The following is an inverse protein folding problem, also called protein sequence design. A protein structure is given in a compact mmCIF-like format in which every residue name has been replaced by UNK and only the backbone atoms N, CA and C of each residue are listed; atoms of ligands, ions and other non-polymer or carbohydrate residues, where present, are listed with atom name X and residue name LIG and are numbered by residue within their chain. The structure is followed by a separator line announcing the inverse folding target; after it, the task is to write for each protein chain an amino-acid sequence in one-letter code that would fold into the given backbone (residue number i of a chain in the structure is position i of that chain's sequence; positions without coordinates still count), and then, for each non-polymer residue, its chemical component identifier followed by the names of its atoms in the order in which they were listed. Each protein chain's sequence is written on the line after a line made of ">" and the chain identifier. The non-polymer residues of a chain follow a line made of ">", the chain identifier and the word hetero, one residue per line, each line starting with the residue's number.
data_IF_761463183470
#
_entry.id   IF_761463183470
#
_cell.length_a   1.000
_cell.length_b   1.000
_cell.length_c   1.000
_cell.angle_alpha   90.00
_cell.angle_beta   90.00
_cell.angle_gamma   90.00
#
_symmetry.space_group_name_H-M   'P 1'
#
loop_
_entity.id
_entity.type
_entity.pdbx_description
1 polymer ?
#
# COMPACT_ATOMS: atom_id res chain seq x y z
N UNK A 1 -6.22 -10.35 4.53
CA UNK A 1 -5.50 -9.67 4.13
C UNK A 1 -4.97 -8.44 4.62
N UNK A 2 -3.71 -7.63 4.87
CA UNK A 2 -3.74 -6.41 5.82
C UNK A 2 -2.67 -5.54 5.09
N UNK A 3 -3.53 -4.52 3.79
CA UNK A 3 -2.56 -3.19 3.39
C UNK A 3 -2.24 -2.22 3.90
N UNK A 4 -0.82 -1.99 4.13
CA UNK A 4 -0.75 -0.74 4.15
C UNK A 4 -1.00 0.76 3.56
N UNK A 5 -1.59 1.65 4.03
CA UNK A 5 -1.64 2.89 3.01
C UNK A 5 -0.58 3.54 3.02
N UNK A 6 0.29 3.79 2.14
CA UNK A 6 1.74 4.43 2.15
C UNK A 6 1.53 5.84 1.05
N UNK A 7 2.65 6.45 1.10
CA UNK A 7 2.53 7.73 -0.29
C UNK A 7 2.79 9.09 0.97
N UNK A 8 3.46 9.91 -0.47
CA UNK A 8 4.00 11.27 0.21
C UNK A 8 3.08 11.72 0.61
N UNK A 9 3.56 13.07 1.83
CA UNK A 9 2.22 13.61 2.63
C UNK A 9 1.87 14.72 1.50
N UNK A 10 -0.16 14.91 1.95
CA UNK A 10 -0.24 15.80 1.11
C UNK A 10 -1.66 15.00 -0.25
N UNK A 11 -0.83 13.73 -0.55
CA UNK A 11 -1.46 12.84 -1.39
C UNK A 11 -3.00 12.25 -1.41
N UNK A 12 -3.72 12.70 -0.34
CA UNK A 12 -4.73 11.99 -0.22
C UNK A 12 -4.97 10.91 0.64
N UNK A 13 -3.64 9.95 1.63
CA UNK A 13 -4.15 8.83 1.83
C UNK A 13 -5.51 9.00 2.54
N UNK A 14 -5.19 9.85 3.07
CA UNK A 14 -6.35 9.91 4.51
C UNK A 14 -7.75 9.81 3.57
N UNK A 15 -8.16 10.66 2.93
CA UNK A 15 -9.45 10.61 1.72
C UNK A 15 -9.47 9.52 1.54
N UNK A 16 -8.34 8.29 0.68
CA UNK A 16 -8.65 7.25 0.26
C UNK A 16 -8.82 6.21 1.22
N UNK A 17 -8.41 6.41 2.55
CA UNK A 17 -8.79 5.20 3.45
C UNK A 17 -10.30 5.72 3.72
N UNK A 18 -10.17 6.65 3.79
CA UNK A 18 -12.48 6.94 4.17
C UNK A 18 -13.22 6.49 3.13
N UNK A 19 -12.67 6.65 1.74
CA UNK A 19 -13.40 6.37 0.58
C UNK A 19 -13.66 5.03 0.40
N UNK A 20 -12.19 3.75 0.61
CA UNK A 20 -12.42 2.61 0.50
C UNK A 20 -12.77 1.98 1.57
N UNK A 21 -12.94 1.96 2.97
CA UNK A 21 -13.49 2.13 4.58
C UNK A 21 -15.24 2.23 4.75
N UNK A 22 -15.23 3.28 4.38
CA UNK A 22 -16.47 4.07 4.54
C UNK A 22 -16.27 4.58 5.97
N UNK A 23 -15.38 4.25 6.98
CA UNK A 23 -15.09 4.96 8.32
C UNK A 23 -14.88 6.22 8.35
N UNK A 24 -14.88 7.19 8.48
CA UNK A 24 -14.05 8.58 8.55
C UNK A 24 -13.09 8.41 9.65
N UNK A 25 -11.80 9.12 9.20
CA UNK A 25 -10.37 9.13 9.53
C UNK A 25 -10.48 9.60 10.35
N UNK A 26 -9.86 9.54 11.96
CA UNK A 26 -9.58 10.30 13.03
C UNK A 26 -8.99 11.54 12.82
N UNK A 27 -9.51 12.62 13.41
CA UNK A 27 -9.07 14.12 13.05
C UNK A 27 -7.47 14.02 13.47
N UNK A 28 -7.49 12.69 14.76
CA UNK A 28 -5.69 13.04 15.49
C UNK A 28 -4.92 12.22 14.56
N UNK A 29 -4.14 12.91 13.83
CA UNK A 29 -3.08 12.47 13.28
C UNK A 29 -1.87 11.30 13.83
N UNK A 30 -1.64 11.40 15.33
CA UNK A 30 -1.16 10.49 16.15
C UNK A 30 -1.46 9.38 16.10
N UNK A 31 -2.55 8.46 15.55
CA UNK A 31 -3.12 7.53 15.89
C UNK A 31 -3.19 6.79 14.36
N UNK A 32 -2.85 5.46 14.05
CA UNK A 32 -3.15 4.50 13.03
C UNK A 32 -4.57 4.13 13.38
N UNK A 33 -4.92 3.79 12.26
CA UNK A 33 -6.41 2.84 12.26
C UNK A 33 -6.25 2.22 11.39
N UNK A 34 -7.48 1.13 11.19
CA UNK A 34 -7.99 0.25 10.59
C UNK A 34 -9.39 0.16 9.89
N UNK A 35 -9.38 -0.28 9.05
CA UNK A 35 -10.96 0.25 8.04
C UNK A 35 -10.90 -1.86 7.45
N UNK A 36 -12.04 -2.47 8.27
CA UNK A 36 -12.22 -3.79 7.26
C UNK A 36 -13.37 -3.79 6.20
N UNK A 37 -13.08 -4.01 4.78
CA UNK A 37 -13.78 -4.35 4.29
C UNK A 37 -14.21 -5.72 3.55
N UNK A 38 -15.57 -6.09 3.07
CA UNK A 38 -15.54 -7.11 2.43
C UNK A 38 -15.08 -6.92 1.10
N UNK A 39 -14.23 -8.24 0.27
CA UNK A 39 -14.29 -8.40 -1.37
C UNK A 39 -15.56 -8.72 -1.99
N UNK A 40 -15.94 -7.76 -2.54
CA UNK A 40 -17.26 -8.37 -3.79
C UNK A 40 -16.51 -9.31 -4.41
N UNK A 41 -17.41 -10.56 -4.93
CA UNK A 41 -17.33 -11.70 -5.42
C UNK A 41 -18.73 -12.64 -5.97
N UNK A 42 -19.12 -11.81 -7.33
CA UNK A 42 -20.36 -12.65 -7.82
C UNK A 42 -20.46 -13.86 -7.66
N UNK A 43 -19.06 -14.98 -7.48
CA UNK A 43 -19.23 -16.17 -7.31
C UNK A 43 -19.69 -16.42 -6.08
N UNK A 44 -19.41 -15.97 -5.17
CA UNK A 44 -20.09 -16.29 -3.62
C UNK A 44 -21.55 -15.92 -3.71
N UNK A 45 -21.87 -14.75 -4.11
CA UNK A 45 -23.68 -14.26 -4.65
C UNK A 45 -23.93 -15.66 -5.01
N UNK A 46 -23.70 -16.28 -6.11
CA UNK A 46 -24.27 -17.42 -6.87
C UNK A 46 -24.49 -18.28 -6.19
N UNK A 47 -23.50 -18.74 -5.87
CA UNK A 47 -23.15 -19.80 -5.03
C UNK A 47 -24.21 -19.56 -3.45
N UNK A 48 -24.38 -18.84 -2.77
CA UNK A 48 -25.53 -18.25 -2.02
C UNK A 48 -27.07 -18.43 -2.40
N UNK A 49 -27.22 -17.69 -3.56
CA UNK A 49 -28.35 -18.07 -3.72
C UNK A 49 -28.86 -19.52 -4.27
N UNK A 50 -27.92 -19.96 -4.46
CA UNK A 50 -28.28 -21.72 -5.28
C UNK A 50 -28.41 -22.71 -4.00
N UNK A 51 -27.57 -22.66 -3.02
CA UNK A 51 -27.52 -22.85 -2.01
C UNK A 51 -27.89 -22.82 -0.47
N UNK A 52 -28.63 -21.72 -0.50
CA UNK A 52 -29.20 -21.39 0.73
C UNK A 52 -28.83 -21.24 2.28
N UNK A 53 -27.08 -20.93 2.15
CA UNK A 53 -26.52 -20.96 3.04
C UNK A 53 -26.78 -20.47 4.28
N UNK A 54 -26.86 -21.39 5.59
CA UNK A 54 -26.80 -20.47 6.71
C UNK A 54 -26.03 -19.11 7.00
N UNK A 55 -25.17 -18.93 6.64
CA UNK A 55 -24.22 -17.86 6.38
C UNK A 55 -23.33 -17.73 5.22
N UNK A 56 -23.24 -16.71 4.58
CA UNK A 56 -22.36 -16.53 3.47
C UNK A 56 -21.32 -15.58 4.18
N UNK A 57 -20.11 -15.88 3.94
CA UNK A 57 -18.91 -15.29 4.29
C UNK A 57 -18.08 -14.54 3.12
N UNK A 58 -17.71 -13.51 3.24
CA UNK A 58 -16.86 -12.58 2.05
C UNK A 58 -15.60 -12.76 2.85
N UNK A 59 -14.37 -12.98 1.50
CA UNK A 59 -13.11 -12.69 1.92
C UNK A 59 -13.25 -10.50 2.31
N UNK A 60 -12.16 -10.81 3.32
CA UNK A 60 -11.86 -9.58 3.99
C UNK A 60 -10.23 -8.63 3.70
N UNK A 61 -10.53 -7.43 3.65
CA UNK A 61 -9.47 -6.59 3.36
C UNK A 61 -9.08 -5.89 4.46
N UNK A 62 -8.15 -5.51 5.27
CA UNK A 62 -7.86 -4.62 6.22
C UNK A 62 -7.10 -3.65 5.50
N UNK A 63 -7.50 -2.47 5.41
CA UNK A 63 -6.82 -1.28 5.24
C UNK A 63 -6.24 -0.73 6.43
N UNK A 64 -4.72 -0.50 6.36
CA UNK A 64 -3.91 -0.01 8.08
C UNK A 64 -3.82 1.42 6.96
N UNK A 65 -4.00 2.34 8.25
CA UNK A 65 -3.80 4.25 7.84
C UNK A 65 -2.67 3.90 8.95
N UNK A 66 -1.50 4.35 8.69
CA UNK A 66 -0.28 4.17 9.72
C UNK A 66 -0.50 5.88 10.40
N UNK A 67 -0.14 6.17 11.52
CA UNK A 67 -0.35 7.12 12.16
C UNK A 67 1.04 8.37 11.35
N UNK A 68 0.26 9.48 10.72
CA UNK A 68 1.49 10.44 10.46
C UNK A 68 2.44 10.60 11.63
N UNK A 69 3.56 10.46 11.10
CA UNK A 69 5.19 10.80 12.01
C UNK A 69 4.45 12.28 12.28
N UNK A 70 4.46 12.20 13.47
CA UNK A 70 4.92 14.23 14.02
C UNK A 70 6.18 14.27 13.45
N UNK A 71 6.47 15.14 12.89
CA UNK A 71 7.64 15.71 12.78
C UNK A 71 8.36 16.50 13.84
N UNK A 72 7.94 16.19 14.80
CA UNK A 72 8.93 16.24 16.05
C UNK A 72 10.21 15.47 16.39
N UNK A 73 10.99 16.54 15.93
CA UNK A 73 12.64 16.20 16.04
C UNK A 73 12.88 15.93 17.62
N UNK A 74 12.45 15.19 17.98
CA UNK A 74 12.69 14.85 19.36
C UNK A 74 13.54 13.52 19.43
N UNK A 75 14.72 13.95 19.71
CA UNK A 75 15.94 12.54 19.57
C UNK A 75 15.80 10.91 20.07
N UNK A 76 14.98 10.30 19.15
CA UNK A 76 15.26 8.82 19.95
C UNK A 76 14.31 8.17 19.65
N UNK A 77 12.70 8.47 19.30
CA UNK A 77 11.11 7.48 18.93
C UNK A 77 10.51 7.90 17.63
N UNK A 78 11.03 7.73 16.68
CA UNK A 78 10.64 7.73 14.95
C UNK A 78 10.65 6.58 15.09
N UNK A 79 8.93 5.97 15.50
CA UNK A 79 8.81 4.68 14.88
C UNK A 79 8.30 5.36 13.66
N UNK A 80 9.09 5.34 12.55
CA UNK A 80 8.91 5.47 11.33
C UNK A 80 7.80 5.09 10.37
N UNK A 81 6.91 5.55 9.56
CA UNK A 81 5.91 5.04 8.87
C UNK A 81 6.23 3.79 8.45
N UNK A 82 7.60 3.12 7.94
CA UNK A 82 7.49 2.03 7.31
C UNK A 82 8.15 0.75 8.47
N UNK A 83 8.36 1.14 9.82
CA UNK A 83 8.14 0.17 10.89
C UNK A 83 6.67 -0.47 11.21
N UNK A 84 5.79 0.88 11.44
CA UNK A 84 4.19 0.07 11.26
C UNK A 84 3.41 -0.56 10.11
N UNK A 85 3.84 -0.12 8.94
CA UNK A 85 3.58 -1.10 7.82
C UNK A 85 4.32 -2.62 7.50
N UNK A 86 5.15 -2.47 8.31
CA UNK A 86 6.35 -3.68 8.04
C UNK A 86 5.62 -5.32 8.16
N UNK A 87 4.31 -4.88 9.37
CA UNK A 87 3.45 -6.24 9.58
C UNK A 87 1.64 -6.19 8.56
N UNK A 88 2.02 -5.57 7.70
CA UNK A 88 1.01 -5.54 6.57
C UNK A 88 1.75 -6.76 5.50
N UNK A 89 0.62 -6.85 4.75
CA UNK A 89 1.07 -8.28 3.89
C UNK A 89 1.40 -7.85 2.56
N UNK A 90 0.65 -6.62 2.13
CA UNK A 90 1.21 -5.74 0.91
C UNK A 90 0.89 -3.94 1.34
N UNK A 91 1.18 -3.54 0.16
CA UNK A 91 1.64 -1.83 0.48
C UNK A 91 0.34 -1.39 -0.84
N UNK A 92 -0.45 -0.50 -0.58
CA UNK A 92 -1.32 0.60 -1.26
C UNK A 92 -0.77 1.83 -1.20
N UNK A 93 0.59 2.38 -2.54
CA UNK A 93 0.90 3.19 -2.65
C UNK A 93 0.32 4.30 -3.35
N UNK A 94 -0.57 5.09 -2.47
CA UNK A 94 -1.31 6.75 -2.77
C UNK A 94 -0.51 7.31 -3.64
N UNK A 95 -0.53 7.77 -4.83
CA UNK A 95 0.43 8.71 -5.71
C UNK A 95 -0.84 10.28 -6.32
N UNK A 96 0.12 11.49 -6.08
CA UNK A 96 -1.28 12.50 -6.22
C UNK A 96 -0.94 12.58 -7.81
N UNK A 97 -2.46 12.80 -8.32
CA UNK A 97 -2.28 13.23 -9.79
C UNK A 97 -3.68 13.75 -9.70
N UNK A 98 -3.54 15.31 -8.67
CA UNK A 98 -4.55 16.15 -8.72
C UNK A 98 -3.63 17.26 -8.47
N UNK A 99 -4.33 19.03 -8.67
CA UNK A 99 -3.59 20.01 -8.69
C UNK A 99 -3.75 21.09 -8.08
N UNK A 100 -4.47 20.89 -6.02
CA UNK A 100 -5.05 22.18 -5.33
C UNK A 100 -4.52 23.74 -5.60
N UNK A 101 -5.13 24.21 -5.76
CA UNK A 101 -5.62 25.22 -6.06
C UNK A 101 -3.59 26.12 -5.31
N UNK A 102 -2.92 26.52 -5.55
CA UNK A 102 -1.48 27.06 -5.44
C UNK A 102 -0.21 26.29 -4.98
N UNK A 103 -0.54 24.78 -5.05
CA UNK A 103 -0.18 23.73 -5.53
C UNK A 103 1.17 23.61 -6.45
N UNK A 104 2.05 22.80 -7.13
CA UNK A 104 3.05 22.99 -7.99
C UNK A 104 1.95 21.54 -8.77
N UNK A 105 2.12 21.31 -10.67
CA UNK A 105 1.94 20.37 -10.73
C UNK A 105 2.21 18.83 -10.26
N UNK A 106 1.25 17.96 -10.58
CA UNK A 106 1.90 16.63 -9.79
C UNK A 106 2.86 16.20 -10.54
N UNK A 107 3.76 15.42 -10.13
CA UNK A 107 4.83 14.57 -11.04
C UNK A 107 4.62 12.71 -10.68
N UNK A 108 3.72 12.38 -10.66
CA UNK A 108 3.18 10.94 -10.34
C UNK A 108 4.49 9.76 -9.97
N UNK A 109 5.29 9.96 -11.27
CA UNK A 109 6.58 8.74 -11.52
C UNK A 109 7.76 9.32 -10.70
N UNK A 110 8.09 10.39 -10.12
CA UNK A 110 8.80 11.08 -9.36
C UNK A 110 8.44 10.74 -8.04
N UNK A 111 7.23 11.04 -7.31
CA UNK A 111 6.25 11.15 -6.19
C UNK A 111 6.64 9.04 -5.88
N UNK A 112 6.27 8.46 -6.84
CA UNK A 112 6.31 6.53 -7.14
C UNK A 112 7.69 6.84 -6.51
N UNK A 113 9.35 7.46 -7.27
CA UNK A 113 10.02 6.54 -7.21
C UNK A 113 10.69 6.85 -5.83
N UNK A 114 10.17 8.29 -5.06
CA UNK A 114 10.96 9.12 -3.92
C UNK A 114 10.21 7.69 -3.40
N UNK A 115 8.86 7.21 -2.70
CA UNK A 115 8.41 6.15 -1.63
C UNK A 115 9.11 4.95 -1.86
N UNK A 116 9.51 4.83 -3.22
CA UNK A 116 9.84 3.39 -3.20
C UNK A 116 11.30 3.15 -3.17
N UNK A 117 12.03 4.48 -2.85
CA UNK A 117 13.67 4.32 -3.22
C UNK A 117 13.96 4.55 -1.51
N UNK A 118 12.96 5.19 -1.03
CA UNK A 118 12.59 4.76 1.01
C UNK A 118 12.41 3.54 1.37
N UNK A 119 11.42 2.78 0.71
CA UNK A 119 10.90 1.23 1.06
C UNK A 119 12.58 0.12 0.69
N UNK A 120 13.29 0.56 -0.22
CA UNK A 120 14.79 0.10 -0.93
C UNK A 120 15.47 0.89 0.24
N UNK A 121 16.12 1.52 0.83
CA UNK A 121 17.01 2.40 1.80
C UNK A 121 16.89 1.50 3.14
N UNK A 122 15.27 1.63 3.67
CA UNK A 122 15.02 0.87 4.52
C UNK A 122 15.32 -0.60 4.58
N UNK A 123 15.38 -1.42 3.80
CA UNK A 123 15.40 -2.94 3.85
C UNK A 123 16.83 -2.69 3.57
N UNK A 124 17.49 -1.84 3.00
CA UNK A 124 19.39 -2.30 2.64
C UNK A 124 19.94 -1.62 4.30
N UNK A 125 19.26 -1.02 5.08
CA UNK A 125 19.59 -0.60 6.78
C UNK A 125 19.34 -2.02 7.26
N UNK A 126 18.14 -3.40 7.13
CA UNK A 126 17.96 -3.71 7.85
C UNK A 126 18.86 -5.29 7.43
N UNK A 127 19.04 -5.42 6.18
CA UNK A 127 20.23 -6.08 5.85
C UNK A 127 21.58 -6.19 5.93
N UNK A 128 22.14 -4.87 5.76
CA UNK A 128 23.02 -4.69 6.44
C UNK A 128 23.46 -4.77 7.93
N UNK A 129 23.18 -4.41 8.31
CA UNK A 129 23.08 -5.11 10.30
C UNK A 129 22.81 -5.95 10.24
N UNK A 130 21.72 -6.98 9.41
CA UNK A 130 22.11 -8.68 10.03
C UNK A 130 23.76 -8.96 9.47
N UNK A 131 24.17 -8.78 8.32
CA UNK A 131 25.38 -9.39 7.74
C UNK A 131 26.65 -9.15 8.66
N UNK A 132 26.34 -7.75 9.31
CA UNK A 132 27.61 -7.29 10.26
C UNK A 132 27.02 -8.68 11.57
N UNK A 133 26.50 -8.58 12.05
CA UNK A 133 26.12 -9.62 13.06
C UNK A 133 26.42 -11.07 12.72
N UNK A 134 25.99 -11.23 11.52
CA UNK A 134 26.64 -12.34 11.26
C UNK A 134 28.20 -12.77 10.83
N UNK A 135 28.33 -11.69 10.94
CA UNK A 135 30.05 -11.87 10.58
C UNK A 135 30.73 -11.50 11.95
N UNK A 136 30.17 -10.65 12.53
CA UNK A 136 30.96 -10.48 14.06
C UNK A 136 30.45 -11.52 14.79
N UNK A 137 29.43 -12.80 14.61
CA UNK A 137 29.27 -13.93 15.32
C UNK A 137 30.16 -15.12 14.91
N UNK A 138 30.49 -15.06 13.59
CA UNK A 138 31.37 -15.89 12.72
C UNK A 138 33.19 -15.83 13.66
N UNK A 139 33.64 -14.39 13.64
CA UNK A 139 34.59 -13.91 14.67
C UNK A 139 34.24 -14.37 16.21
N UNK A 140 33.37 -14.64 16.36
CA UNK A 140 33.20 -15.36 18.37
C UNK A 140 33.24 -17.24 18.08
N UNK A 141 33.46 -17.67 16.89
CA UNK A 141 33.63 -18.66 16.27
C UNK A 141 31.65 -19.70 16.71
N UNK A 142 30.62 -18.71 16.11
CA UNK A 142 29.70 -19.39 15.66
C UNK A 142 29.31 -19.75 14.53
N UNK A 143 29.38 -20.52 13.90
CA UNK A 143 29.04 -20.77 12.48
C UNK A 143 27.50 -20.13 12.08
N UNK A 144 27.50 -18.81 11.46
CA UNK A 144 26.52 -18.71 10.70
C UNK A 144 25.89 -19.52 9.65
N UNK A 145 24.64 -19.29 9.54
CA UNK A 145 24.08 -20.16 8.37
C UNK A 145 24.42 -19.77 7.15
N UNK A 146 25.21 -20.65 6.26
CA UNK A 146 25.89 -19.66 5.02
C UNK A 146 24.68 -19.55 4.53
N UNK A 147 23.30 -20.34 3.91
CA UNK A 147 22.40 -20.08 2.96
C UNK A 147 21.89 -18.72 3.45
N UNK A 148 21.57 -18.27 4.68
CA UNK A 148 21.02 -16.93 4.63
C UNK A 148 21.90 -16.34 4.85
N UNK A 149 23.14 -15.99 5.05
CA UNK A 149 24.44 -15.03 4.64
C UNK A 149 24.33 -14.70 2.60
N UNK A 150 24.21 -15.99 1.79
CA UNK A 150 24.25 -15.97 0.52
C UNK A 150 23.16 -15.42 0.39
N UNK A 151 22.36 -15.44 0.63
CA UNK A 151 20.68 -14.89 0.53
C UNK A 151 20.52 -13.45 0.81
N UNK A 152 20.90 -13.09 1.62
CA UNK A 152 21.32 -11.42 1.90
C UNK A 152 22.48 -10.63 1.32
N UNK A 153 23.04 -11.29 0.88
CA UNK A 153 24.16 -10.59 -0.05
C UNK A 153 23.65 -10.17 -1.39
N UNK A 154 22.77 -11.60 -2.02
CA UNK A 154 21.75 -11.25 -3.06
C UNK A 154 20.81 -9.90 -3.71
N UNK A 155 19.79 -9.87 -1.63
CA UNK A 155 19.22 -8.66 -1.44
C UNK A 155 20.27 -7.23 -1.25
N UNK A 156 21.05 -7.72 -0.75
CA UNK A 156 22.38 -6.24 -1.28
C UNK A 156 22.14 -5.55 -2.29
N UNK A 157 23.04 -6.60 -3.33
CA UNK A 157 23.26 -6.61 -4.63
C UNK A 157 22.38 -5.90 -5.62
N UNK A 158 20.97 -6.17 -5.23
CA UNK A 158 19.62 -5.71 -5.50
C UNK A 158 19.52 -4.54 -5.26
N UNK A 159 19.19 -4.31 -3.94
CA UNK A 159 19.05 -3.27 -3.49
C UNK A 159 19.85 -1.76 -3.67
N UNK A 160 20.97 -1.97 -3.74
CA UNK A 160 22.21 -1.15 -4.01
C UNK A 160 21.87 -0.77 -5.76
N UNK A 161 21.27 -1.68 -6.57
CA UNK A 161 21.02 -1.26 -7.82
C UNK A 161 19.60 -0.65 -7.88
N UNK A 162 19.28 0.12 -6.94
CA UNK A 162 18.00 0.73 -6.75
C UNK A 162 16.50 -0.18 -7.38
N UNK A 163 16.56 -1.31 -7.02
CA UNK A 163 15.80 -2.25 -7.33
C UNK A 163 15.02 -3.41 -6.31
N UNK A 164 13.88 -2.88 -6.14
CA UNK A 164 13.56 -3.37 -5.07
C UNK A 164 13.03 -4.60 -5.19
N UNK A 165 12.68 -5.59 -3.74
CA UNK A 165 13.35 -6.73 -3.85
C UNK A 165 12.17 -7.63 -4.10
N UNK A 166 10.83 -6.87 -4.43
CA UNK A 166 9.26 -7.42 -5.14
C UNK A 166 9.39 -7.81 -7.17
N UNK A 167 10.54 -7.22 -7.10
CA UNK A 167 10.96 -7.22 -8.51
C UNK A 167 11.66 -8.53 -8.83
N UNK A 168 12.17 -9.26 -7.87
CA UNK A 168 12.61 -10.27 -8.04
C UNK A 168 11.75 -11.46 -7.18
N UNK A 169 11.14 -12.15 -8.13
CA UNK A 169 10.03 -13.38 -7.57
C UNK A 169 10.86 -14.47 -6.62
N UNK A 170 12.06 -14.31 -6.79
CA UNK A 170 12.41 -15.94 -6.42
C UNK A 170 12.71 -15.62 -4.35
N UNK A 171 14.13 -14.20 -4.31
CA UNK A 171 14.07 -13.66 -3.57
C UNK A 171 12.71 -12.65 -2.35
N UNK A 172 11.48 -12.18 -3.38
CA UNK A 172 10.51 -12.15 -2.55
C UNK A 172 9.20 -13.07 -2.09
N UNK A 173 9.88 -14.50 -2.54
CA UNK A 173 9.11 -15.62 -1.75
C UNK A 173 10.01 -16.37 -1.22
N UNK A 174 11.18 -16.01 -1.00
CA UNK A 174 12.00 -16.88 0.06
C UNK A 174 11.79 -16.85 1.59
N UNK A 175 11.45 -18.35 1.37
CA UNK A 175 10.72 -18.67 3.12
C UNK A 175 11.84 -18.14 4.34
N UNK A 176 13.20 -18.32 3.90
CA UNK A 176 14.11 -17.89 4.72
C UNK A 176 14.56 -16.41 5.03
N UNK A 177 13.66 -15.69 4.08
CA UNK A 177 13.55 -14.19 3.86
C UNK A 177 12.60 -13.38 4.67
N UNK A 178 11.21 -14.47 4.55
CA UNK A 178 10.05 -14.08 5.63
C UNK A 178 10.10 -13.44 6.88
N UNK A 179 11.37 -13.62 7.49
CA UNK A 179 11.30 -12.88 8.87
C UNK A 179 11.76 -11.49 9.61
N UNK A 180 12.15 -11.14 8.31
CA UNK A 180 13.02 -9.86 8.10
C UNK A 180 11.49 -8.68 8.05
N UNK A 181 10.61 -9.21 7.14
CA UNK A 181 9.29 -8.45 6.52
C UNK A 181 9.79 -7.31 5.71
N UNK A 182 10.27 -7.80 4.56
CA UNK A 182 11.06 -6.40 3.89
C UNK A 182 9.92 -5.68 3.14
N UNK A 183 10.39 -4.29 2.93
CA UNK A 183 8.85 -3.38 2.58
C UNK A 183 8.78 -3.55 1.27
N UNK A 184 10.37 -3.26 1.06
CA UNK A 184 10.37 -3.50 -1.14
C UNK A 184 10.04 -4.93 -1.74
N UNK A 185 10.13 -6.05 -0.91
CA UNK A 185 9.68 -6.91 -0.81
C UNK A 185 8.09 -7.42 -0.95
N UNK A 186 7.24 -6.29 -0.44
CA UNK A 186 5.86 -6.30 -0.99
C UNK A 186 5.68 -6.64 -1.72
N UNK A 187 4.21 -6.88 -2.20
CA UNK A 187 3.45 -6.97 -3.19
C UNK A 187 2.86 -5.46 -3.01
N UNK A 188 2.71 -4.68 -4.22
CA UNK A 188 2.29 -3.10 -4.19
C UNK A 188 1.81 -2.54 -5.52
N UNK A 189 0.02 -2.48 -4.86
CA UNK A 189 -0.96 -1.30 -5.58
C UNK A 189 -0.34 -0.15 -5.92
N UNK A 190 0.11 0.34 -6.92
CA UNK A 190 -0.06 1.61 -7.00
C UNK A 190 -1.28 2.45 -7.49
N UNK A 191 -1.77 3.45 -6.62
CA UNK A 191 -3.23 4.21 -6.68
C UNK A 191 -2.73 6.07 -7.09
N UNK A 192 -3.47 6.08 -8.60
CA UNK A 192 -3.09 7.52 -8.30
C UNK A 192 -4.40 7.94 -7.85
N UNK A 193 -4.23 9.11 -7.24
CA UNK A 193 -5.57 10.14 -6.75
C UNK A 193 -5.59 10.97 -7.79
N UNK A 194 -6.66 11.31 -8.56
CA UNK A 194 -6.45 11.78 -9.63
C UNK A 194 -7.86 12.86 -8.99
N UNK A 195 -8.40 14.34 -10.12
CA UNK A 195 -8.97 15.44 -9.70
C UNK A 195 -10.98 14.37 -10.40
N UNK A 196 -11.46 14.90 -9.96
CA UNK A 196 -13.03 14.49 -9.95
C UNK A 196 -13.33 14.13 -11.26
N UNK A 197 -12.89 15.32 -12.46
CA UNK A 197 -13.15 15.11 -13.48
C UNK A 197 -12.55 13.89 -14.38
N UNK A 198 -11.06 13.62 -13.80
CA UNK A 198 -10.29 12.66 -14.79
C UNK A 198 -10.02 11.12 -14.23
N UNK A 199 -10.43 10.03 -15.22
CA UNK A 199 -11.22 9.04 -15.54
C UNK A 199 -9.04 8.13 -15.74
N UNK A 200 -8.32 8.94 -16.43
CA UNK A 200 -7.28 8.60 -16.90
C UNK A 200 -6.67 8.17 -16.06
N UNK A 201 -5.35 7.30 -16.23
CA UNK A 201 -4.72 6.86 -15.29
C UNK A 201 -2.82 8.22 -16.53
N UNK A 202 -2.42 8.63 -15.19
CA UNK A 202 -1.81 9.84 -15.81
C UNK A 202 -0.17 9.22 -16.38
N UNK A 203 0.43 9.89 -17.57
CA UNK A 203 1.61 9.31 -18.20
C UNK A 203 2.20 9.01 -17.45
N UNK A 204 2.55 8.00 -16.86
CA UNK A 204 3.36 6.52 -16.36
C UNK A 204 4.73 5.34 -17.00
N UNK A 205 5.06 6.41 -18.05
CA UNK A 205 5.81 5.46 -19.22
C UNK A 205 6.84 4.65 -17.84
N UNK A 206 6.72 2.82 -18.42
CA UNK A 206 7.40 2.04 -17.86
C UNK A 206 6.81 1.81 -16.40
N UNK A 207 6.26 2.27 -15.53
CA UNK A 207 5.42 1.94 -14.19
C UNK A 207 4.30 0.97 -14.22
N UNK A 208 3.85 1.14 -14.89
CA UNK A 208 2.44 0.16 -15.17
C UNK A 208 2.81 -1.18 -16.22
N UNK A 209 4.17 -1.44 -16.11
CA UNK A 209 4.62 -2.39 -17.32
C UNK A 209 5.33 -3.88 -16.16
N UNK A 210 5.79 -2.98 -14.85
CA UNK A 210 6.28 -3.04 -13.15
C UNK A 210 5.80 -3.29 -12.75
N UNK A 211 4.64 -2.71 -11.96
CA UNK A 211 3.83 -2.50 -11.26
C UNK A 211 2.16 -2.35 -11.42
N UNK A 212 1.34 -3.27 -10.61
CA UNK A 212 -0.48 -3.27 -10.80
C UNK A 212 -0.54 -1.35 -10.40
N UNK A 213 -1.68 -0.77 -10.92
CA UNK A 213 -1.99 0.40 -11.35
C UNK A 213 -3.61 0.88 -11.47
N UNK A 214 -3.66 1.46 -10.57
CA UNK A 214 -5.29 1.84 -10.68
C UNK A 214 -4.98 3.38 -10.47
N UNK A 215 -6.44 3.80 -10.53
CA UNK A 215 -6.89 4.70 -10.64
C UNK A 215 -8.06 5.21 -9.70
N UNK A 216 -8.27 6.04 -8.77
CA UNK A 216 -9.31 6.62 -7.58
C UNK A 216 -9.99 8.24 -7.88
N UNK A 217 -11.00 8.33 -8.13
CA UNK A 217 -11.50 9.90 -8.21
C UNK A 217 -11.33 10.08 -6.07
N UNK A 218 -10.52 10.13 -5.31
CA UNK A 218 -10.44 9.91 -3.93
C UNK A 218 -11.29 10.93 -2.95
N UNK A 219 -11.77 12.43 -3.66
CA UNK A 219 -12.59 12.76 -3.04
C UNK A 219 -13.98 12.61 -3.25
N UNK A 220 -14.18 12.67 -4.53
CA UNK A 220 -15.55 11.74 -5.00
C UNK A 220 -15.96 10.35 -4.59
N UNK A 221 -15.30 9.26 -4.10
CA UNK A 221 -15.94 8.14 -3.95
C UNK A 221 -15.43 8.26 -2.42
N UNK A 222 -14.81 9.35 -1.77
CA UNK A 222 -15.13 10.07 -0.28
C UNK A 222 -16.62 10.68 -0.06
N UNK A 223 -17.14 10.94 -0.70
CA UNK A 223 -18.43 11.44 -0.73
C UNK A 223 -19.27 10.48 -1.09
N UNK A 224 -18.86 10.00 -1.89
CA UNK A 224 -19.91 8.69 -1.89
C UNK A 224 -20.14 7.88 -1.11
N UNK A 225 -18.98 7.24 -0.63
CA UNK A 225 -18.80 6.27 0.56
C UNK A 225 -19.89 7.35 2.06
N UNK A 226 -19.74 8.47 2.53
CA UNK A 226 -20.67 9.30 2.94
C UNK A 226 -22.32 8.78 3.09
N UNK A 227 -22.88 8.95 1.83
CA UNK A 227 -23.93 8.84 1.12
C UNK A 227 -24.95 7.32 1.92
N UNK A 228 -25.84 7.71 1.81
CA UNK A 228 -26.93 6.62 1.88
C UNK A 228 -27.10 5.86 0.55
N UNK A 229 -27.24 4.67 0.39
CA UNK A 229 -27.47 3.40 -1.10
C UNK A 229 -28.19 4.19 -1.91
N UNK A 230 -29.69 5.06 -1.77
CA UNK A 230 -30.75 5.88 -2.55
C UNK A 230 -29.65 7.07 -2.77
N UNK A 231 -28.97 7.22 -2.21
CA UNK A 231 -28.20 9.20 -2.44
C UNK A 231 -27.18 9.20 -3.25
N UNK A 232 -26.69 7.78 -3.00
CA UNK A 232 -25.91 7.50 -4.36
C UNK A 232 -26.11 7.12 -5.13
N UNK A 233 -26.77 6.04 -5.74
CA UNK A 233 -27.65 5.93 -6.83
C UNK A 233 -28.19 6.89 -7.73
N UNK A 234 -28.86 7.74 -6.69
CA UNK A 234 -29.18 8.98 -7.83
C UNK A 234 -28.22 9.91 -8.21
N UNK A 235 -27.02 10.29 -6.97
CA UNK A 235 -25.61 10.58 -7.51
C UNK A 235 -25.12 10.21 -8.90
N UNK A 236 -24.92 9.08 -8.31
CA UNK A 236 -24.46 8.28 -9.74
C UNK A 236 -24.87 8.51 -11.22
N UNK A 237 -26.33 8.42 -11.31
CA UNK A 237 -26.80 8.85 -12.05
C UNK A 237 -27.28 10.40 -12.82
N UNK A 238 -27.17 11.01 -11.62
CA UNK A 238 -27.07 12.77 -12.05
C UNK A 238 -25.71 12.48 -12.64
N UNK A 239 -24.77 12.30 -12.08
CA UNK A 239 -23.38 13.01 -13.19
C UNK A 239 -22.75 11.67 -14.26
N UNK A 240 -23.82 10.94 -14.61
CA UNK A 240 -23.25 10.04 -15.59
C UNK A 240 -22.17 9.14 -15.21
N UNK A 241 -22.29 8.72 -13.98
CA UNK A 241 -20.86 7.76 -13.14
C UNK A 241 -21.42 6.67 -13.56
N UNK A 242 -20.69 5.57 -14.15
CA UNK A 242 -21.58 3.93 -14.58
C UNK A 242 -21.20 3.12 -13.39
N UNK A 243 -20.06 3.67 -12.44
CA UNK A 243 -20.08 2.23 -11.34
C UNK A 243 -18.84 3.35 -10.23
N UNK A 244 -19.01 3.50 -9.12
CA UNK A 244 -17.51 4.10 -8.20
C UNK A 244 -16.15 2.66 -8.38
N UNK A 245 -15.62 3.23 -8.21
CA UNK A 245 -14.16 2.79 -8.33
C UNK A 245 -13.48 1.45 -7.38
N UNK A 246 -14.55 1.80 -6.13
CA UNK A 246 -14.45 1.34 -4.90
C UNK A 246 -14.05 -0.89 -4.72
N UNK A 247 -15.34 -1.05 -5.53
CA UNK A 247 -15.23 -2.59 -5.69
C UNK A 247 -14.26 -3.14 -6.77
N UNK A 248 -13.58 -2.05 -7.69
CA UNK A 248 -12.54 -3.22 -8.67
C UNK A 248 -10.95 -2.42 -7.82
N UNK A 249 -11.18 -1.47 -6.61
CA UNK A 249 -9.89 -0.98 -5.92
C UNK A 249 -9.90 -2.36 -5.06
N UNK A 250 -11.25 -2.61 -4.41
CA UNK A 250 -10.77 -3.94 -3.03
C UNK A 250 -10.25 -4.66 -4.00
N UNK A 251 -10.85 -5.47 -4.88
CA UNK A 251 -10.69 -6.46 -6.11
C UNK A 251 -9.08 -6.49 -6.22
N UNK A 252 -8.99 -5.71 -6.70
CA UNK A 252 -7.39 -5.61 -7.47
C UNK A 252 -6.59 -5.86 -5.82
N UNK A 253 -6.67 -5.17 -4.87
CA UNK A 253 -6.29 -5.02 -3.49
C UNK A 253 -5.95 -6.97 -2.87
N UNK A 254 -6.96 -7.27 -3.27
CA UNK A 254 -7.06 -8.84 -2.84
C UNK A 254 -6.55 -9.97 -3.49
#
# INVERSE_FOLDING_TARGET
>A
MKLGIVGLPGVGKKTVFEALTGNPASPHLAESQIGTVKVPDPRVDVLSRMYHPKKTIYAQVEYFLPAAALQQKEKGKEQSIWVQVRDCDALLHVVRNFAPPGMPAPEPVADFAEVDQELILSDLVVVEKRLERLTADAKRGKKPDPEEEALLVRCTEQLEKDRPLRRNETLAREPALRGYAFLSAKPMLVLFNNEDEDDAPPPAEGLAETETCAVIKGRLEQELAQMDAAEAAAFLEEFNITASAMDRIIEQSY
#
